data_IF_771095937659
#
_entry.id   IF_771095937659
#
_cell.length_a   1.000
_cell.length_b   1.000
_cell.length_c   1.000
_cell.angle_alpha   90.00
_cell.angle_beta   90.00
_cell.angle_gamma   90.00
#
_symmetry.space_group_name_H-M   'P 1'
#
loop_
_entity.id
_entity.type
_entity.pdbx_description
1 polymer ?
#
# COMPACT_ATOMS: atom_id res chain seq x y z
N UNK A 1 6.19 2.59 -18.20
CA UNK A 1 5.12 1.59 -17.28
C UNK A 1 3.86 1.65 -18.90
N UNK A 2 3.74 0.57 -19.60
CA UNK A 2 2.96 0.46 -20.39
C UNK A 2 1.23 -0.43 -19.65
N UNK A 3 0.48 0.78 -20.17
CA UNK A 3 -1.26 0.52 -19.69
C UNK A 3 -1.80 0.47 -20.89
N UNK A 4 -2.46 -1.16 -20.83
CA UNK A 4 -3.32 -1.34 -21.82
C UNK A 4 -4.75 -0.90 -21.62
N UNK A 5 -5.47 -0.39 -22.48
CA UNK A 5 -7.01 0.44 -21.87
C UNK A 5 -7.59 -0.47 -22.93
N UNK A 6 -9.11 -0.77 -22.49
CA UNK A 6 -9.81 -1.61 -22.88
C UNK A 6 -9.89 -1.65 -24.35
N UNK A 7 -10.22 -0.11 -24.96
CA UNK A 7 -10.06 -0.40 -26.35
C UNK A 7 -9.25 -0.34 -26.82
N UNK A 8 -7.79 -1.03 -27.05
CA UNK A 8 -6.68 -1.41 -27.74
C UNK A 8 -5.92 0.00 -27.48
N UNK A 9 -5.99 0.96 -26.89
CA UNK A 9 -4.97 1.88 -26.51
C UNK A 9 -3.59 1.63 -25.93
N UNK A 10 -2.44 2.38 -26.25
CA UNK A 10 -1.48 2.12 -25.18
C UNK A 10 -1.34 3.36 -25.11
N UNK A 11 -0.90 3.53 -23.32
CA UNK A 11 -0.73 5.08 -22.86
C UNK A 11 0.95 4.78 -22.41
N UNK A 12 1.59 5.29 -23.15
CA UNK A 12 2.95 5.71 -22.30
C UNK A 12 2.67 6.62 -21.17
N UNK A 13 3.31 6.21 -20.17
CA UNK A 13 3.60 7.40 -18.47
C UNK A 13 4.41 7.69 -18.62
N UNK A 14 5.04 9.07 -18.99
CA UNK A 14 6.04 9.63 -18.50
C UNK A 14 6.41 9.89 -17.04
N UNK A 15 7.50 9.37 -16.35
CA UNK A 15 7.83 9.55 -14.73
C UNK A 15 9.18 10.58 -15.09
N UNK A 16 8.81 11.68 -14.06
CA UNK A 16 9.81 12.60 -13.92
C UNK A 16 11.07 11.93 -12.94
N UNK A 17 11.00 11.01 -12.19
CA UNK A 17 11.50 10.76 -11.07
C UNK A 17 12.68 10.17 -12.23
N UNK A 18 12.48 9.20 -13.36
CA UNK A 18 13.61 8.93 -13.79
C UNK A 18 14.41 9.77 -14.54
N UNK A 19 14.09 11.01 -15.06
CA UNK A 19 14.53 12.08 -15.36
C UNK A 19 15.63 12.60 -14.32
N UNK A 20 15.27 12.64 -13.24
CA UNK A 20 16.04 12.98 -11.72
C UNK A 20 17.01 11.88 -11.94
N UNK A 21 16.86 10.51 -11.56
CA UNK A 21 17.89 9.58 -11.68
C UNK A 21 19.18 9.89 -12.97
N UNK A 22 18.71 10.42 -14.29
CA UNK A 22 19.50 10.44 -15.13
C UNK A 22 20.17 12.00 -14.69
N UNK A 23 19.47 12.81 -14.18
CA UNK A 23 20.16 14.18 -13.83
C UNK A 23 21.30 14.09 -12.65
N UNK A 24 21.29 12.95 -11.17
CA UNK A 24 22.03 12.38 -10.59
C UNK A 24 23.15 11.60 -11.17
N UNK A 25 22.94 10.55 -12.34
CA UNK A 25 24.20 10.33 -12.81
C UNK A 25 24.95 11.11 -13.49
N UNK A 26 24.36 11.95 -14.33
CA UNK A 26 25.25 13.00 -15.42
C UNK A 26 26.41 13.81 -14.54
N UNK A 27 25.74 14.33 -13.35
CA UNK A 27 26.34 15.26 -12.15
C UNK A 27 27.34 14.55 -11.81
N UNK A 28 26.82 13.21 -11.03
CA UNK A 28 28.02 12.25 -10.99
C UNK A 28 29.19 11.98 -11.35
N UNK A 29 29.09 11.83 -12.30
CA UNK A 29 30.14 10.90 -14.03
C UNK A 29 30.75 12.59 -14.17
N UNK A 30 29.97 14.50 -14.02
CA UNK A 30 30.97 15.33 -14.30
C UNK A 30 32.00 15.44 -12.49
N UNK A 31 31.52 14.98 -12.02
CA UNK A 31 32.12 15.23 -10.53
C UNK A 31 33.49 14.13 -9.95
N UNK A 32 33.49 12.87 -11.30
CA UNK A 32 34.65 11.86 -11.54
C UNK A 32 34.06 10.96 -10.16
N UNK A 33 32.79 10.98 -9.57
CA UNK A 33 32.21 9.69 -8.64
C UNK A 33 32.19 8.74 -9.38
N UNK A 34 31.41 8.46 -10.30
CA UNK A 34 31.38 7.42 -11.18
C UNK A 34 32.10 7.41 -12.74
N UNK A 35 32.15 6.22 -12.74
CA UNK A 35 33.17 5.91 -14.74
C UNK A 35 31.88 5.65 -15.27
N UNK A 36 31.74 6.11 -16.53
CA UNK A 36 30.76 6.05 -17.88
C UNK A 36 31.65 4.62 -18.56
N UNK A 37 30.67 3.60 -18.55
CA UNK A 37 30.54 2.18 -18.98
C UNK A 37 30.33 1.62 -20.05
N UNK A 38 30.38 2.80 -21.10
CA UNK A 38 30.01 2.88 -22.75
C UNK A 38 28.41 2.95 -23.20
N UNK A 39 27.30 2.83 -22.24
CA UNK A 39 26.53 2.94 -22.51
C UNK A 39 25.35 4.18 -21.23
N UNK A 40 24.71 4.40 -21.02
CA UNK A 40 23.63 4.87 -20.15
C UNK A 40 23.34 4.00 -19.37
N UNK A 41 22.78 2.78 -20.12
CA UNK A 41 22.16 1.70 -19.69
C UNK A 41 23.45 0.84 -18.48
N UNK A 42 24.21 0.59 -19.45
CA UNK A 42 25.40 -0.21 -18.47
C UNK A 42 25.76 0.38 -17.61
N UNK A 43 25.95 2.25 -17.42
CA UNK A 43 26.01 3.04 -16.00
C UNK A 43 25.11 2.56 -15.22
N UNK A 44 23.86 2.82 -15.85
CA UNK A 44 22.80 2.77 -14.54
C UNK A 44 22.79 1.27 -14.13
N UNK A 45 23.05 0.54 -14.72
CA UNK A 45 23.05 -1.02 -14.32
C UNK A 45 23.99 -1.25 -12.96
N UNK A 46 25.27 -0.84 -13.14
CA UNK A 46 26.40 -0.34 -12.78
C UNK A 46 25.93 -0.32 -11.33
N UNK A 47 25.65 1.19 -11.16
CA UNK A 47 25.73 2.16 -10.05
C UNK A 47 24.46 2.46 -9.17
N UNK A 48 22.94 2.52 -9.88
CA UNK A 48 21.79 2.67 -10.01
C UNK A 48 20.89 1.01 -10.13
N UNK A 49 21.19 0.40 -10.57
CA UNK A 49 20.36 -0.60 -10.17
C UNK A 49 19.55 -1.39 -8.55
N UNK A 50 18.50 -1.47 -8.82
CA UNK A 50 18.27 -1.82 -7.33
C UNK A 50 19.39 -2.71 -6.79
N UNK A 51 19.78 -3.81 -7.53
CA UNK A 51 20.39 -5.14 -7.23
C UNK A 51 21.74 -4.63 -7.27
N UNK A 52 22.47 -3.43 -6.49
CA UNK A 52 23.75 -3.10 -6.37
C UNK A 52 23.46 -1.67 -5.39
N UNK A 53 22.28 -1.02 -4.98
CA UNK A 53 22.11 -0.44 -4.03
C UNK A 53 22.08 -0.65 -2.76
N UNK A 54 22.55 -0.13 -1.61
CA UNK A 54 22.62 -0.67 -0.15
C UNK A 54 21.01 -0.39 0.52
N UNK A 55 19.85 -0.91 -0.10
CA UNK A 55 18.11 -1.05 0.39
C UNK A 55 18.21 -0.99 1.68
N UNK A 56 19.60 -1.15 3.05
CA UNK A 56 19.41 -1.33 3.96
C UNK A 56 20.30 -0.31 4.68
N UNK A 57 20.77 1.12 4.36
CA UNK A 57 21.33 1.38 4.57
C UNK A 57 20.90 2.53 5.54
N UNK A 58 21.20 3.05 6.88
CA UNK A 58 20.43 3.75 7.46
C UNK A 58 20.38 5.44 7.73
N UNK A 59 21.22 5.61 6.97
CA UNK A 59 21.49 7.19 6.20
C UNK A 59 20.17 7.36 5.60
N UNK A 60 19.81 6.47 4.49
CA UNK A 60 19.10 6.54 3.83
C UNK A 60 17.16 6.32 4.63
N UNK A 61 17.16 5.37 5.89
CA UNK A 61 16.61 5.20 6.39
C UNK A 61 15.77 6.79 7.47
N UNK A 62 17.29 7.24 7.89
CA UNK A 62 17.60 8.29 8.71
C UNK A 62 16.93 9.21 8.27
N UNK A 63 17.09 9.74 6.60
CA UNK A 63 16.41 11.02 5.69
C UNK A 63 15.12 10.83 5.79
N UNK A 64 14.53 9.60 5.78
CA UNK A 64 13.21 9.60 4.99
C UNK A 64 12.81 9.45 6.97
N UNK A 65 12.74 9.02 7.77
CA UNK A 65 12.30 9.69 9.04
C UNK A 65 12.79 11.42 9.35
N UNK A 66 13.59 11.84 9.11
CA UNK A 66 13.74 13.24 8.99
C UNK A 66 13.06 14.15 8.11
N UNK A 67 12.57 13.25 7.09
CA UNK A 67 11.24 13.78 6.49
C UNK A 67 12.23 15.23 5.07
N UNK A 68 13.28 14.44 4.59
CA UNK A 68 14.13 15.07 4.03
C UNK A 68 13.52 14.41 2.76
N UNK A 69 12.54 14.54 2.23
CA UNK A 69 12.41 13.81 0.97
C UNK A 69 11.96 14.44 -0.61
N UNK A 70 12.54 15.99 -0.18
CA UNK A 70 12.07 16.66 -0.87
C UNK A 70 11.56 16.30 -2.77
N UNK A 71 12.44 15.77 -3.06
CA UNK A 71 12.34 14.89 -4.83
C UNK A 71 12.39 13.39 -4.57
N UNK A 72 12.06 12.83 -3.61
CA UNK A 72 11.33 10.84 -3.51
C UNK A 72 10.05 11.21 -4.19
N UNK A 73 10.04 9.91 -5.21
CA UNK A 73 9.07 10.13 -6.01
C UNK A 73 7.63 9.89 -5.23
N UNK A 74 6.21 10.37 -5.48
CA UNK A 74 4.79 10.80 -4.55
C UNK A 74 4.99 11.03 -3.18
N UNK A 75 6.34 10.87 -2.36
CA UNK A 75 6.75 11.29 -1.47
C UNK A 75 6.93 12.89 -0.73
N UNK A 76 7.06 13.49 -1.87
CA UNK A 76 7.41 15.22 -1.24
C UNK A 76 6.42 16.02 -0.69
N UNK A 77 4.96 15.37 -0.52
CA UNK A 77 4.41 16.06 0.03
C UNK A 77 4.59 16.32 1.39
N UNK A 78 4.06 17.17 2.37
CA UNK A 78 3.94 17.52 3.52
C UNK A 78 3.20 16.42 4.24
N UNK A 79 2.12 16.11 3.59
CA UNK A 79 2.01 14.89 4.37
C UNK A 79 2.53 13.59 4.43
N UNK A 80 2.84 13.62 3.61
CA UNK A 80 4.41 12.00 3.27
C UNK A 80 5.17 12.59 3.97
N UNK A 81 5.90 13.66 4.04
CA UNK A 81 6.73 13.60 4.84
C UNK A 81 6.42 13.49 6.31
N UNK A 82 5.24 14.16 6.93
CA UNK A 82 4.76 14.33 8.20
C UNK A 82 4.61 12.88 8.44
N UNK A 83 4.11 11.75 7.58
CA UNK A 83 4.05 10.26 8.02
C UNK A 83 5.25 9.80 7.87
N UNK A 84 6.13 9.90 7.20
CA UNK A 84 7.83 9.62 7.18
C UNK A 84 8.32 9.61 9.21
N UNK A 85 8.68 11.10 9.28
CA UNK A 85 8.32 11.17 10.72
C UNK A 85 7.65 10.83 11.22
N UNK A 86 6.50 9.98 11.28
CA UNK A 86 5.78 9.92 12.51
C UNK A 86 6.24 8.06 12.29
N UNK A 87 5.88 7.26 11.48
CA UNK A 87 6.32 6.38 10.99
C UNK A 87 7.50 5.83 11.50
N UNK A 88 8.50 6.60 10.84
CA UNK A 88 10.13 6.20 11.03
C UNK A 88 10.44 5.00 10.39
N UNK A 89 10.20 4.56 8.93
CA UNK A 89 10.57 3.29 8.13
C UNK A 89 11.57 3.10 8.40
N UNK A 90 12.10 1.64 8.77
CA UNK A 90 13.38 1.06 8.46
C UNK A 90 13.24 -0.06 8.04
N UNK A 91 12.48 -0.01 6.60
CA UNK A 91 12.53 -1.15 6.27
C UNK A 91 12.15 -0.29 4.10
N UNK A 92 12.43 -0.83 3.03
CA UNK A 92 11.60 -0.61 2.05
C UNK A 92 9.85 -0.75 1.92
N UNK A 93 9.47 -2.18 2.80
CA UNK A 93 8.13 -2.24 2.83
C UNK A 93 7.57 -1.50 3.57
N UNK A 94 8.03 -0.60 4.56
CA UNK A 94 7.64 0.29 5.54
C UNK A 94 7.33 1.49 4.48
N UNK A 95 8.44 1.78 3.82
CA UNK A 95 8.12 2.98 2.68
C UNK A 95 7.21 2.92 2.19
N UNK A 96 6.81 1.82 1.27
CA UNK A 96 5.87 1.31 0.15
C UNK A 96 4.47 1.55 1.13
N UNK A 97 3.97 0.93 2.62
CA UNK A 97 3.13 0.95 3.02
C UNK A 97 2.47 2.49 3.43
N UNK A 98 3.69 3.19 4.00
CA UNK A 98 3.86 4.44 4.22
C UNK A 98 3.03 5.36 2.81
N UNK A 99 3.44 4.97 1.57
CA UNK A 99 3.21 5.64 0.56
C UNK A 99 1.52 5.38 0.04
N UNK A 100 0.91 4.02 0.69
CA UNK A 100 -0.37 3.70 0.42
C UNK A 100 -1.54 4.32 1.56
N UNK A 101 -0.54 4.23 2.86
CA UNK A 101 -1.69 4.80 4.18
C UNK A 101 -2.17 6.03 4.12
N UNK A 102 -0.96 6.53 3.22
CA UNK A 102 -1.14 8.57 3.62
C UNK A 102 -2.38 8.70 2.65
N UNK A 103 -2.82 7.78 1.73
CA UNK A 103 -4.09 7.98 1.45
C UNK A 103 -5.53 7.56 1.39
N UNK A 104 -5.19 6.62 2.34
CA UNK A 104 -6.52 6.01 3.26
C UNK A 104 -7.17 7.06 4.04
N UNK A 105 -8.23 7.31 4.43
CA UNK A 105 -9.10 7.79 5.26
C UNK A 105 -9.94 7.09 5.82
N UNK A 106 -10.39 7.69 7.38
CA UNK A 106 -11.46 6.69 7.79
C UNK A 106 -11.69 8.04 9.43
N UNK A 107 -12.97 8.03 10.06
CA UNK A 107 -13.92 8.64 10.58
C UNK A 107 -13.38 8.56 12.15
N UNK A 108 -12.68 7.13 12.74
CA UNK A 108 -12.35 6.68 13.49
C UNK A 108 -10.59 6.83 14.00
N UNK A 109 -9.81 6.28 14.21
CA UNK A 109 -8.29 6.60 14.35
C UNK A 109 -7.59 6.31 12.80
N UNK A 110 -7.19 7.20 13.08
CA UNK A 110 -6.23 7.59 11.58
C UNK A 110 -5.41 6.05 11.07
N UNK A 111 -5.45 6.09 10.02
CA UNK A 111 -4.82 4.86 9.19
C UNK A 111 -3.09 4.86 9.44
N UNK A 112 -2.42 5.82 9.63
CA UNK A 112 -1.16 6.30 10.32
C UNK A 112 -0.51 5.83 11.43
N UNK A 113 -1.99 6.50 12.52
CA UNK A 113 -1.40 6.23 13.88
C UNK A 113 -1.73 4.91 14.28
N UNK A 114 -2.98 4.23 13.43
CA UNK A 114 -2.76 2.60 13.72
C UNK A 114 -1.96 1.63 13.13
N UNK A 115 -1.53 2.14 12.09
CA UNK A 115 0.16 1.62 11.42
C UNK A 115 1.33 1.44 12.62
N UNK A 116 1.38 2.86 13.34
CA UNK A 116 2.37 3.35 13.87
C UNK A 116 1.90 2.70 15.54
N UNK A 117 0.87 2.33 15.99
CA UNK A 117 0.78 1.40 17.09
C UNK A 117 0.70 0.15 16.98
N UNK A 118 0.33 -0.19 16.02
CA UNK A 118 0.59 -1.96 15.13
C UNK A 118 2.26 -2.26 14.87
N UNK A 119 2.81 -1.25 14.19
CA UNK A 119 4.62 -1.38 14.54
C UNK A 119 4.97 -1.60 15.69
N UNK A 120 4.63 -0.14 16.74
CA UNK A 120 5.22 -0.66 17.97
C UNK A 120 5.12 -1.86 18.53
N UNK A 121 4.12 -2.43 18.86
CA UNK A 121 3.71 -3.61 19.12
C UNK A 121 2.39 -4.34 18.15
N UNK A 122 2.68 -5.25 17.75
CA UNK A 122 1.64 -6.07 17.21
C UNK A 122 0.99 -6.62 17.92
N UNK A 123 0.96 -7.53 19.06
CA UNK A 123 -0.43 -7.61 19.53
C UNK A 123 -1.09 -6.61 20.00
N UNK A 124 -1.53 -4.81 19.60
CA UNK A 124 -2.27 -4.30 19.60
C UNK A 124 -3.21 -4.71 18.58
N UNK A 125 -2.65 -5.39 17.14
CA UNK A 125 -3.61 -5.52 16.41
C UNK A 125 -4.47 -6.64 16.46
N UNK A 126 -3.80 -8.00 17.64
CA UNK A 126 -4.27 -9.16 17.90
C UNK A 126 -5.37 -8.74 19.06
N UNK A 127 -5.17 -7.74 19.65
CA UNK A 127 -6.15 -7.17 20.86
C UNK A 127 -7.52 -6.55 20.41
N UNK A 128 -6.99 -5.86 18.85
CA UNK A 128 -8.47 -5.37 18.53
C UNK A 128 -9.07 -6.56 17.94
N UNK A 129 -8.76 -7.28 17.29
CA UNK A 129 -9.75 -8.37 16.33
C UNK A 129 -10.38 -9.36 18.00
N UNK A 130 -9.24 -9.34 18.96
CA UNK A 130 -10.09 -9.86 20.09
C UNK A 130 -11.30 -9.61 20.61
N UNK A 131 -10.92 -8.03 20.81
CA UNK A 131 -12.05 -7.20 21.17
C UNK A 131 -13.30 -7.38 20.32
N UNK A 132 -12.92 -7.27 19.22
CA UNK A 132 -13.99 -7.65 18.01
C UNK A 132 -15.13 -8.75 18.06
N UNK A 133 -14.17 -9.82 18.38
CA UNK A 133 -14.58 -11.11 19.14
C UNK A 133 -14.68 -12.08 17.69
N UNK A 134 -13.59 -12.21 17.32
CA UNK A 134 -12.75 -13.01 16.03
C UNK A 134 -12.36 -14.35 16.94
N UNK A 135 -12.62 -15.22 16.32
CA UNK A 135 -11.94 -16.84 16.49
C UNK A 135 -10.61 -16.63 16.54
N UNK A 136 -9.63 -18.13 17.04
CA UNK A 136 -8.45 -18.13 16.06
C UNK A 136 -8.16 -18.37 15.39
N UNK A 137 -9.32 -19.09 14.62
CA UNK A 137 -9.52 -19.21 13.15
C UNK A 137 -9.50 -18.67 12.37
N UNK A 138 -10.46 -17.30 12.52
CA UNK A 138 -10.48 -15.81 12.09
C UNK A 138 -9.30 -15.30 11.85
N UNK A 139 -8.63 -15.05 13.34
CA UNK A 139 -7.29 -14.46 13.28
C UNK A 139 -6.96 -15.05 12.34
N UNK A 140 -6.04 -16.49 12.09
CA UNK A 140 -5.03 -16.57 11.35
C UNK A 140 -5.65 -16.78 9.79
N UNK A 141 -6.82 -16.27 9.53
CA UNK A 141 -6.98 -16.09 8.14
C UNK A 141 -6.55 -14.24 8.00
N UNK A 142 -6.20 -13.78 9.01
CA UNK A 142 -6.31 -12.83 8.93
C UNK A 142 -4.96 -12.09 8.81
N UNK A 143 -3.80 -13.42 9.32
CA UNK A 143 -2.62 -13.15 9.30
C UNK A 143 -2.04 -13.61 7.83
N UNK A 144 -2.40 -14.34 7.33
CA UNK A 144 -2.47 -14.89 5.83
C UNK A 144 -2.10 -13.84 5.30
N UNK A 145 -2.92 -12.88 5.14
CA UNK A 145 -3.26 -11.68 3.74
C UNK A 145 -2.71 -9.97 5.21
N UNK A 146 -2.62 -10.17 6.11
CA UNK A 146 -2.61 -8.67 6.94
C UNK A 146 -1.40 -8.39 7.64
N UNK A 147 -0.41 -9.54 8.32
CA UNK A 147 0.37 -9.41 8.93
C UNK A 147 1.86 -9.18 8.15
N UNK A 148 2.06 -9.53 7.04
CA UNK A 148 3.01 -8.67 6.01
C UNK A 148 2.84 -7.15 5.44
N UNK A 149 1.49 -6.69 6.22
CA UNK A 149 1.50 -4.97 6.01
C UNK A 149 1.03 -4.65 7.46
N UNK A 150 1.66 -4.64 8.25
CA UNK A 150 1.02 -5.08 10.08
C UNK A 150 -0.19 -4.99 10.32
N UNK A 151 -0.75 -5.98 9.87
CA UNK A 151 -2.41 -5.54 10.17
C UNK A 151 -3.48 -4.58 9.39
N UNK A 152 -2.77 -3.73 7.66
CA UNK A 152 -3.57 -3.42 7.59
C UNK A 152 -4.04 -3.69 6.26
N UNK A 153 -5.03 -3.53 5.63
CA UNK A 153 -5.38 -3.67 3.99
C UNK A 153 -5.21 -2.30 3.66
N UNK A 154 -4.18 -2.25 3.02
CA UNK A 154 -3.87 -1.02 2.36
C UNK A 154 -3.36 -0.34 0.81
N UNK A 155 -4.00 -1.63 0.20
CA UNK A 155 -3.96 -2.10 -1.34
C UNK A 155 -5.59 -2.16 -1.13
N UNK A 156 -6.10 -2.58 -3.01
CA UNK A 156 -6.75 -2.90 -3.30
C UNK A 156 -6.16 -4.06 -3.97
N UNK A 157 -5.24 -4.91 -4.20
CA UNK A 157 -4.88 -5.65 -4.40
C UNK A 157 -4.64 -6.87 -3.10
N UNK A 158 -4.61 -6.70 -1.70
CA UNK A 158 -4.88 -7.18 -0.50
C UNK A 158 -6.67 -7.00 -0.15
N UNK A 159 -7.11 -6.40 -0.76
CA UNK A 159 -8.62 -6.14 -0.26
C UNK A 159 -9.24 -7.26 -0.98
N UNK A 160 -8.52 -7.67 -2.92
CA UNK A 160 -9.25 -8.33 -3.19
C UNK A 160 -8.96 -9.90 -3.33
N UNK A 161 -7.35 -10.33 -2.38
CA UNK A 161 -7.04 -11.57 -2.37
C UNK A 161 -7.93 -12.11 -0.87
N UNK A 162 -8.70 -11.14 -0.24
CA UNK A 162 -8.81 -11.40 0.50
C UNK A 162 -10.57 -12.17 0.27
N UNK A 163 -11.59 -11.04 -0.80
CA UNK A 163 -12.42 -11.55 -1.50
C UNK A 163 -12.19 -13.09 -1.98
N UNK A 164 -11.13 -13.43 -2.80
CA UNK A 164 -10.96 -14.51 -3.34
C UNK A 164 -10.44 -15.63 -2.73
N UNK A 165 -9.78 -15.13 -1.36
CA UNK A 165 -9.41 -16.52 -0.77
C UNK A 165 -10.71 -17.31 -0.11
N UNK A 166 -10.46 -18.91 -0.77
CA UNK A 166 -11.60 -19.87 -0.30
C UNK A 166 -11.63 -20.35 0.81
N UNK A 167 -10.91 -19.84 1.66
CA UNK A 167 -10.82 -19.78 3.46
C UNK A 167 -11.65 -19.29 4.32
N UNK A 168 -12.06 -18.24 3.63
CA UNK A 168 -12.08 -16.51 3.74
C UNK A 168 -13.77 -16.20 2.67
N UNK A 169 -13.76 -15.95 1.73
CA UNK A 169 -15.11 -15.20 1.13
C UNK A 169 -15.32 -16.46 0.01
N UNK A 170 -14.18 -16.57 -0.53
CA UNK A 170 -14.62 -17.68 -2.22
C UNK A 170 -15.27 -16.86 -3.02
N UNK A 171 -15.43 -15.85 -3.45
CA UNK A 171 -15.87 -14.55 -3.75
C UNK A 171 -15.91 -14.50 -5.48
N UNK A 172 -14.37 -15.02 -5.99
CA UNK A 172 -13.97 -14.99 -7.18
C UNK A 172 -13.62 -13.76 -7.68
N UNK A 173 -12.65 -14.13 -8.65
CA UNK A 173 -12.34 -12.96 -9.35
C UNK A 173 -12.85 -11.90 -9.89
N UNK A 174 -14.26 -12.41 -10.28
CA UNK A 174 -15.09 -11.50 -10.63
C UNK A 174 -15.86 -10.76 -10.24
N UNK A 175 -16.21 -10.96 -8.54
CA UNK A 175 -16.85 -10.36 -7.63
C UNK A 175 -15.96 -9.39 -7.18
N UNK A 176 -14.36 -9.68 -6.65
CA UNK A 176 -13.62 -9.19 -6.23
C UNK A 176 -13.21 -7.78 -7.01
N UNK A 177 -13.09 -8.02 -8.45
CA UNK A 177 -13.17 -7.10 -9.47
C UNK A 177 -14.65 -5.85 -9.14
N UNK A 178 -15.74 -6.58 -9.40
CA UNK A 178 -16.80 -5.59 -9.10
C UNK A 178 -16.84 -4.90 -7.44
N UNK A 179 -16.34 -5.18 -6.54
CA UNK A 179 -16.10 -4.82 -5.53
C UNK A 179 -15.08 -3.52 -4.93
N UNK A 180 -14.18 -3.71 -6.10
CA UNK A 180 -12.89 -2.79 -5.96
C UNK A 180 -13.41 -1.79 -7.39
N UNK A 181 -14.19 -1.99 -8.27
CA UNK A 181 -14.43 -0.75 -8.67
C UNK A 181 -15.24 -0.26 -8.53
N UNK A 182 -16.19 -0.62 -7.51
CA UNK A 182 -17.30 -0.08 -6.37
C UNK A 182 -16.14 1.28 -5.71
N UNK A 183 -15.02 0.66 -4.61
CA UNK A 183 -14.40 1.58 -4.15
C UNK A 183 -13.86 2.52 -5.17
N UNK A 184 -13.25 2.31 -5.91
CA UNK A 184 -12.41 3.26 -6.81
C UNK A 184 -13.12 4.20 -7.58
N UNK A 185 -14.73 4.08 -7.59
CA UNK A 185 -15.10 5.52 -7.78
C UNK A 185 -16.10 5.87 -6.82
N UNK A 186 -15.86 5.75 -5.97
CA UNK A 186 -16.20 6.49 -4.73
C UNK A 186 -17.60 6.63 -4.47
N UNK A 187 -18.94 5.57 -4.93
CA UNK A 187 -19.97 5.37 -5.12
C UNK A 187 -20.73 4.59 -4.09
N UNK A 188 -21.34 5.51 -2.78
CA UNK A 188 -21.42 5.00 -1.46
C UNK A 188 -22.76 3.79 -2.20
N UNK A 189 -23.47 4.13 -3.09
CA UNK A 189 -24.49 3.16 -3.36
C UNK A 189 -23.66 1.77 -3.77
N UNK A 190 -23.00 2.12 -4.62
CA UNK A 190 -22.39 0.68 -5.32
C UNK A 190 -21.90 0.01 -4.32
N UNK A 191 -20.73 0.50 -3.13
CA UNK A 191 -20.20 0.12 -2.11
C UNK A 191 -20.91 -0.48 -1.16
N UNK A 192 -21.59 -0.01 -0.76
CA UNK A 192 -23.09 -0.32 0.41
C UNK A 192 -23.78 -1.75 -0.32
N UNK A 193 -24.04 -1.86 -1.35
CA UNK A 193 -24.23 -2.79 -1.94
C UNK A 193 -23.32 -4.07 -2.20
N UNK A 194 -22.02 -3.65 -2.90
CA UNK A 194 -21.08 -4.58 -3.10
C UNK A 194 -20.60 -5.49 -1.03
N UNK A 195 -20.57 -4.41 -0.41
CA UNK A 195 -20.81 -4.62 0.93
C UNK A 195 -21.72 -6.10 1.74
N UNK A 196 -23.23 -5.38 1.14
CA UNK A 196 -23.96 -6.16 1.63
C UNK A 196 -24.04 -8.17 0.52
N UNK A 197 -23.24 -7.67 -0.04
CA UNK A 197 -23.18 -8.89 -1.30
C UNK A 197 -21.64 -9.57 -0.62
N UNK A 198 -21.16 -9.32 0.12
CA UNK A 198 -19.57 -9.56 0.84
C UNK A 198 -20.03 -10.59 1.87
N UNK A 199 -21.28 -9.63 2.48
CA UNK A 199 -21.70 -10.23 3.75
C UNK A 199 -22.15 -12.24 3.69
N UNK A 200 -23.24 -11.68 2.30
CA UNK A 200 -23.65 -13.10 1.55
C UNK A 200 -22.85 -13.92 1.33
N UNK A 201 -21.87 -13.52 0.70
CA UNK A 201 -21.06 -14.28 0.34
C UNK A 201 -20.02 -15.04 0.96
N UNK A 202 -19.65 -14.17 1.96
CA UNK A 202 -18.80 -14.89 3.68
C UNK A 202 -20.06 -15.79 4.34
N UNK A 203 -21.42 -15.29 4.87
CA UNK A 203 -21.60 -16.24 4.89
C UNK A 203 -22.24 -17.60 4.51
N UNK A 204 -22.01 -17.40 2.80
CA UNK A 204 -22.79 -18.81 2.15
C UNK A 204 -21.21 -19.78 2.41
N UNK A 205 -20.02 -19.09 2.29
CA UNK A 205 -19.19 -19.84 2.90
C UNK A 205 -18.65 -20.47 4.44
N UNK A 206 -19.28 -19.64 4.96
CA UNK A 206 -20.00 -20.29 6.29
C UNK A 206 -19.20 -19.61 7.45
N UNK A 207 -18.87 -18.41 7.29
CA UNK A 207 -17.82 -17.48 8.02
C UNK A 207 -18.99 -17.00 9.17
N UNK A 208 -18.50 -16.12 10.35
CA UNK A 208 -19.15 -15.51 10.98
C UNK A 208 -19.89 -14.46 11.10
N UNK A 209 -20.34 -13.67 11.12
CA UNK A 209 -21.06 -12.43 10.99
C UNK A 209 -19.74 -11.37 11.60
N UNK A 210 -19.35 -11.69 12.67
CA UNK A 210 -18.59 -10.53 13.04
C UNK A 210 -17.06 -10.95 12.35
N UNK A 211 -17.16 -11.90 11.83
CA UNK A 211 -15.89 -12.03 10.88
C UNK A 211 -15.86 -11.08 9.78
N UNK A 212 -16.90 -10.96 9.18
CA UNK A 212 -17.21 -10.40 7.83
C UNK A 212 -17.76 -8.94 8.27
N UNK A 213 -18.88 -8.57 9.22
CA UNK A 213 -17.74 -7.31 9.94
C UNK A 213 -16.81 -6.61 10.58
N UNK A 214 -16.25 -7.26 10.68
CA UNK A 214 -14.15 -7.00 10.98
C UNK A 214 -13.62 -6.37 9.42
N UNK A 215 -14.01 -7.45 8.52
CA UNK A 215 -13.05 -6.81 7.23
C UNK A 215 -13.72 -5.80 6.92
N UNK A 216 -15.32 -5.51 6.51
CA UNK A 216 -15.65 -4.82 5.96
C UNK A 216 -15.47 -3.11 6.96
N UNK A 217 -15.69 -3.01 8.15
CA UNK A 217 -15.52 -1.82 9.06
C UNK A 217 -14.12 -1.65 9.20
N UNK A 218 -13.28 -2.63 9.77
CA UNK A 218 -12.03 -1.98 10.17
C UNK A 218 -11.23 -2.20 9.07
N UNK A 219 -11.14 -3.34 8.05
CA UNK A 219 -9.86 -2.90 6.73
C UNK A 219 -10.63 -2.46 5.26
N UNK A 220 -11.72 -2.83 5.01
CA UNK A 220 -12.24 -2.31 3.46
C UNK A 220 -12.82 -1.14 3.70
N UNK A 221 -12.97 -0.55 4.81
CA UNK A 221 -13.92 0.93 5.11
C UNK A 221 -12.57 1.68 4.94
N UNK A 222 -11.49 1.60 4.91
CA UNK A 222 -9.47 2.21 5.52
C UNK A 222 -9.97 2.51 3.89
N UNK A 223 -10.08 1.72 2.80
CA UNK A 223 -10.12 2.26 1.13
C UNK A 223 -11.50 3.36 0.48
N UNK A 224 -12.52 2.98 1.36
CA UNK A 224 -13.96 3.82 1.02
C UNK A 224 -14.33 5.53 0.81
N UNK A 225 -13.21 5.85 1.81
CA UNK A 225 -13.06 7.64 1.72
C UNK A 225 -11.39 7.97 1.31
N UNK A 226 -11.02 6.90 0.16
CA UNK A 226 -9.66 7.18 -0.55
C UNK A 226 -9.51 8.27 -0.97
N UNK A 227 -8.70 9.16 -0.49
CA UNK A 227 -8.43 10.53 -0.89
C UNK A 227 -7.60 10.58 -2.45
N UNK A 228 -8.04 11.09 -3.16
CA UNK A 228 -7.34 11.47 -4.44
C UNK A 228 -6.56 12.66 -4.10
N UNK A 229 -5.28 12.72 -3.16
CA UNK A 229 -4.79 13.84 -3.64
C UNK A 229 -3.85 13.48 -4.59
N UNK A 230 -3.70 14.00 -5.64
CA UNK A 230 -3.14 14.49 -6.99
C UNK A 230 -1.94 14.92 -6.04
N UNK A 231 -0.65 14.67 -6.49
CA UNK A 231 0.28 15.59 -6.00
C UNK A 231 0.19 16.63 -7.14
N UNK A 232 -0.42 17.62 -6.53
CA UNK A 232 0.13 19.52 -6.98
C UNK A 232 1.61 19.07 -7.43
#
# INVERSE_FOLDING_TARGET
MLKYHENGGISFLSISALGRIREAMDLLLEDNKIEWQGSLRATYDKYFHPDVLDLTSKEMFDMLSNGDIFDAFQMSSLVARNAMRKIKPETFDEVAITNTIIRLQTDGEQPIDKFVRYKKDIQEWYNDMNKYGLSKEEIRLMEKHLLPRTGICDTQEILMNIIIDPDIADGGLGFANKFRKSVGKKDQKKIANACSEFYEVMKSNGQSEKFAQYIIEEQFALQFNYAFSLPL
#
